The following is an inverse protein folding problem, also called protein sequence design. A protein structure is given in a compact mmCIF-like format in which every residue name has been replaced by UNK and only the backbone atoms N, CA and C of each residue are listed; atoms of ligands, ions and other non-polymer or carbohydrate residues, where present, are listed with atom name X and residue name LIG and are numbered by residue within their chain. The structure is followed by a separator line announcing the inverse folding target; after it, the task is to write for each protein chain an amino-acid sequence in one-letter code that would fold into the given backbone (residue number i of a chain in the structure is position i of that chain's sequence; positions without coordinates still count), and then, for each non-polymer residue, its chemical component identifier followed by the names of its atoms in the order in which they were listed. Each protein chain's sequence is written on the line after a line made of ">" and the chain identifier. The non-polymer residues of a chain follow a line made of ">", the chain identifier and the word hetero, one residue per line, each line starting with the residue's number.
data_IF_702136431372
#
_entry.id   IF_702136431372
#
_cell.length_a   1.000
_cell.length_b   1.000
_cell.length_c   1.000
_cell.angle_alpha   90.00
_cell.angle_beta   90.00
_cell.angle_gamma   90.00
#
_symmetry.space_group_name_H-M   'P 1'
#
loop_
_entity.id
_entity.type
_entity.pdbx_description
1 polymer ?
#
# COMPACT_ATOMS: atom_id res chain seq x y z
N UNK A 1 -0.71 29.16 18.30
CA UNK A 1 -1.40 27.87 18.69
C UNK A 1 -0.76 26.83 18.27
N UNK A 2 -0.62 26.12 19.23
CA UNK A 2 -0.24 24.31 19.18
C UNK A 2 -1.43 24.09 17.99
N UNK A 3 -0.57 23.40 16.90
CA UNK A 3 -1.75 22.89 15.74
C UNK A 3 -1.60 21.07 16.62
N UNK A 4 -3.12 20.97 16.49
CA UNK A 4 -3.67 19.64 17.37
C UNK A 4 -3.29 18.68 16.26
N UNK A 5 -2.58 17.25 15.85
CA UNK A 5 -2.05 16.54 14.96
C UNK A 5 -3.65 16.34 14.52
N UNK A 6 -3.56 16.42 13.29
CA UNK A 6 -5.13 15.92 12.27
C UNK A 6 -5.75 14.38 12.65
N UNK A 7 -6.76 13.93 12.67
CA UNK A 7 -7.64 13.14 12.79
C UNK A 7 -7.11 11.73 12.10
N UNK A 8 -7.01 10.52 12.25
CA UNK A 8 -6.12 9.46 10.86
C UNK A 8 -7.37 8.70 10.66
N UNK A 9 -7.16 8.70 8.94
CA UNK A 9 -8.28 8.13 8.62
C UNK A 9 -8.72 6.53 9.27
N UNK A 10 -7.95 6.16 9.35
CA UNK A 10 -7.95 4.52 10.36
C UNK A 10 -7.78 4.79 11.88
N UNK A 11 -8.37 4.51 12.77
CA UNK A 11 -8.41 4.68 13.91
C UNK A 11 -7.39 3.32 14.24
N UNK A 12 -6.43 3.55 15.59
CA UNK A 12 -5.27 2.87 15.63
C UNK A 12 -5.69 1.03 16.48
N UNK A 13 -7.03 1.34 17.00
CA UNK A 13 -7.57 0.00 17.75
C UNK A 13 -8.23 -0.33 16.55
N UNK A 14 -9.10 -0.25 15.61
CA UNK A 14 -9.06 -0.20 14.06
C UNK A 14 -8.25 -1.46 13.54
N UNK A 15 -6.97 -0.59 13.31
CA UNK A 15 -5.78 -1.87 12.70
C UNK A 15 -5.55 -2.88 13.70
N UNK A 16 -5.49 -2.30 15.07
CA UNK A 16 -5.01 -3.24 16.21
C UNK A 16 -5.75 -4.76 15.63
N UNK A 17 -7.22 -4.48 15.58
CA UNK A 17 -8.50 -5.51 15.44
C UNK A 17 -8.08 -6.46 14.27
N UNK A 18 -8.03 -5.81 12.82
CA UNK A 18 -7.73 -6.19 12.07
C UNK A 18 -6.40 -6.97 11.82
N UNK A 19 -5.43 -6.65 12.67
CA UNK A 19 -4.25 -7.80 12.82
C UNK A 19 -4.59 -8.78 13.57
N UNK A 20 -5.35 -8.03 15.29
CA UNK A 20 -6.11 -9.59 15.36
C UNK A 20 -6.69 -10.90 14.92
N UNK A 21 -7.37 -10.22 13.84
CA UNK A 21 -8.32 -11.39 13.41
C UNK A 21 -7.51 -11.80 12.15
N UNK A 22 -6.91 -11.12 11.38
CA UNK A 22 -5.60 -12.33 10.92
C UNK A 22 -4.55 -13.06 11.21
N UNK A 23 -4.14 -12.77 12.35
CA UNK A 23 -4.22 -13.84 13.37
C UNK A 23 -4.46 -14.87 13.59
N UNK A 24 -5.93 -14.21 13.95
CA UNK A 24 -7.02 -15.27 14.55
C UNK A 24 -7.23 -16.52 13.23
N UNK A 25 -7.66 -16.00 11.83
CA UNK A 25 -7.99 -16.48 10.53
C UNK A 25 -6.78 -17.48 10.15
N UNK A 26 -5.21 -17.13 10.29
CA UNK A 26 -4.09 -17.75 10.37
C UNK A 26 -4.01 -19.03 11.35
N UNK A 27 -4.80 -18.98 12.55
CA UNK A 27 -4.60 -19.45 13.33
C UNK A 27 -5.48 -20.85 13.11
N UNK A 28 -6.55 -20.76 12.68
CA UNK A 28 -7.24 -21.54 11.93
C UNK A 28 -7.29 -22.30 10.40
N UNK A 29 -6.25 -21.61 9.72
CA UNK A 29 -6.18 -22.19 8.51
C UNK A 29 -4.73 -23.24 8.97
N UNK A 30 -3.80 -23.23 9.35
CA UNK A 30 -2.99 -23.93 10.43
C UNK A 30 -3.28 -24.86 11.02
N UNK A 31 -4.31 -24.40 12.15
CA UNK A 31 -4.69 -25.89 12.88
C UNK A 31 -5.78 -26.89 11.98
N UNK A 32 -6.83 -26.22 11.62
CA UNK A 32 -8.14 -26.57 11.17
C UNK A 32 -7.86 -27.44 9.37
N UNK A 33 -6.90 -26.56 8.71
CA UNK A 33 -6.58 -26.62 7.52
C UNK A 33 -8.34 -26.85 6.82
N UNK A 34 -9.25 -25.78 6.89
CA UNK A 34 -10.56 -26.07 6.64
C UNK A 34 -10.48 -26.11 4.81
N UNK A 35 -9.03 -25.52 4.11
CA UNK A 35 -9.27 -25.81 2.64
C UNK A 35 -7.71 -26.62 2.25
N UNK A 36 -7.34 -27.95 2.68
CA UNK A 36 -6.46 -28.86 2.57
C UNK A 36 -5.09 -27.99 2.02
N UNK A 37 -4.86 -28.38 1.12
CA UNK A 37 -3.51 -27.61 0.42
C UNK A 37 -3.58 -26.54 -0.11
N UNK A 38 -5.49 -25.89 -0.62
CA UNK A 38 -5.17 -25.03 -1.26
C UNK A 38 -5.14 -23.94 -1.14
N UNK A 39 -4.09 -23.22 -1.02
CA UNK A 39 -3.27 -21.89 -0.27
C UNK A 39 -4.66 -20.85 -1.02
N UNK A 40 -4.69 -20.49 -2.19
CA UNK A 40 -5.38 -19.67 -2.97
C UNK A 40 -6.79 -19.60 -1.74
N UNK A 41 -7.50 -20.67 -1.49
CA UNK A 41 -8.75 -20.26 -1.05
C UNK A 41 -8.45 -19.92 0.46
N UNK A 42 -7.50 -20.32 1.13
CA UNK A 42 -6.85 -20.09 2.47
C UNK A 42 -6.30 -18.86 2.44
N UNK A 43 -5.66 -17.89 1.84
CA UNK A 43 -5.21 -16.71 1.16
C UNK A 43 -6.55 -16.03 1.47
N UNK A 44 -7.45 -16.11 0.73
CA UNK A 44 -9.03 -15.58 0.45
C UNK A 44 -9.88 -15.77 1.76
N UNK A 45 -9.63 -16.09 2.61
CA UNK A 45 -10.54 -16.74 3.67
C UNK A 45 -9.72 -15.63 4.57
N UNK A 46 -8.14 -15.79 4.77
CA UNK A 46 -7.54 -14.75 5.69
C UNK A 46 -8.32 -13.47 4.89
N UNK A 47 -8.16 -13.05 4.01
CA UNK A 47 -8.62 -11.63 3.77
C UNK A 47 -9.92 -11.30 3.83
N UNK A 48 -10.81 -12.18 3.63
CA UNK A 48 -12.19 -12.19 4.31
C UNK A 48 -12.13 -11.80 5.55
N UNK A 49 -11.70 -13.08 6.47
CA UNK A 49 -12.10 -12.36 7.98
C UNK A 49 -11.36 -11.18 8.27
N UNK A 50 -10.04 -10.58 7.62
CA UNK A 50 -9.38 -9.80 7.85
C UNK A 50 -10.35 -8.77 7.79
N UNK A 51 -10.84 -8.34 6.29
CA UNK A 51 -11.71 -7.31 6.22
C UNK A 51 -12.98 -7.45 6.71
N UNK A 52 -13.59 -8.22 7.03
CA UNK A 52 -14.56 -8.19 7.83
C UNK A 52 -14.53 -7.56 8.81
N UNK A 53 -13.78 -7.98 9.60
CA UNK A 53 -13.36 -7.31 11.24
C UNK A 53 -13.22 -6.03 11.32
N UNK A 54 -12.46 -5.22 10.28
CA UNK A 54 -12.15 -3.87 10.07
C UNK A 54 -13.49 -3.24 9.47
N UNK A 55 -13.99 -3.84 8.60
CA UNK A 55 -15.20 -3.09 8.06
C UNK A 55 -16.50 -2.97 9.06
N UNK A 56 -16.65 -4.18 9.33
CA UNK A 56 -17.82 -4.43 10.35
C UNK A 56 -17.72 -3.19 11.19
N UNK A 57 -16.26 -3.12 12.03
CA UNK A 57 -16.75 -1.97 13.08
C UNK A 57 -16.34 -0.50 12.65
N UNK A 58 -15.97 -0.49 11.01
CA UNK A 58 -15.73 1.04 10.42
C UNK A 58 -17.16 1.10 9.97
N UNK A 59 -18.04 0.46 9.49
CA UNK A 59 -19.53 0.95 9.43
C UNK A 59 -20.06 0.83 10.36
N UNK A 60 -20.50 0.16 11.82
CA UNK A 60 -21.10 -0.32 13.05
C UNK A 60 -20.71 1.12 13.67
N UNK A 61 -19.05 1.38 14.13
CA UNK A 61 -18.81 2.23 15.12
C UNK A 61 -18.37 3.67 14.56
N UNK A 62 -17.54 3.45 13.93
CA UNK A 62 -16.61 4.68 13.23
C UNK A 62 -17.76 5.43 12.24
N UNK A 63 -18.43 4.88 11.89
CA UNK A 63 -19.41 4.94 10.52
C UNK A 63 -18.93 5.80 9.64
N UNK A 64 -18.26 5.46 8.97
CA UNK A 64 -17.24 5.52 7.84
C UNK A 64 -18.14 5.93 6.53
N UNK A 65 -19.19 5.06 6.45
CA UNK A 65 -19.85 5.77 5.18
C UNK A 65 -20.89 6.96 5.34
N UNK A 66 -20.91 7.34 6.47
CA UNK A 66 -21.10 9.06 6.36
C UNK A 66 -19.85 10.17 5.98
N UNK A 67 -18.48 9.58 6.53
CA UNK A 67 -17.43 10.87 6.29
C UNK A 67 -17.71 11.60 4.55
N UNK A 68 -17.48 12.60 4.62
CA UNK A 68 -17.76 13.57 3.32
C UNK A 68 -16.74 12.97 2.37
N UNK A 69 -16.00 12.49 2.72
CA UNK A 69 -14.90 11.81 1.71
C UNK A 69 -15.27 10.83 1.00
N UNK A 70 -16.52 9.76 1.29
CA UNK A 70 -17.02 8.86 0.82
C UNK A 70 -17.71 9.48 -0.69
N UNK A 71 -18.19 10.64 -0.63
CA UNK A 71 -19.57 11.74 -1.16
C UNK A 71 -20.70 10.90 -1.02
N UNK A 72 -20.94 9.81 -0.41
CA UNK A 72 -22.70 9.83 -0.25
C UNK A 72 -23.06 10.71 0.68
N UNK A 73 -24.56 10.77 0.52
CA UNK A 73 -24.98 11.76 1.53
C UNK A 73 -26.50 11.08 1.48
N UNK A 74 -26.64 10.83 2.96
CA UNK A 74 -27.85 10.08 3.23
C UNK A 74 -29.09 10.33 2.80
N UNK A 75 -29.31 11.87 2.62
CA UNK A 75 -30.69 12.54 2.45
C UNK A 75 -30.66 12.65 1.10
N UNK A 76 -29.81 12.33 -0.11
CA UNK A 76 -29.86 12.73 -1.07
C UNK A 76 -30.71 11.32 -1.71
N UNK A 77 -30.91 10.87 -2.57
CA UNK A 77 -31.64 10.17 -3.39
C UNK A 77 -32.18 10.51 -4.94
N UNK A 78 -30.74 10.00 -5.91
CA UNK A 78 -31.42 10.37 -7.46
C UNK A 78 -31.13 8.60 -7.91
N UNK A 79 -32.08 8.04 -8.23
CA UNK A 79 -32.00 5.92 -8.88
C UNK A 79 -32.00 6.74 -10.18
N UNK A 80 -30.48 6.24 -10.91
CA UNK A 80 -31.09 5.88 -12.27
C UNK A 80 -30.24 4.58 -12.81
N UNK A 81 -30.98 3.74 -12.97
CA UNK A 81 -30.65 2.29 -13.90
C UNK A 81 -29.89 3.02 -15.12
N UNK A 82 -30.29 3.30 -16.02
CA UNK A 82 -29.59 3.82 -16.92
C UNK A 82 -27.83 4.32 -16.62
N UNK A 83 -27.65 5.29 -15.91
CA UNK A 83 -26.56 5.83 -15.37
C UNK A 83 -25.73 4.38 -14.65
N UNK A 84 -25.93 3.45 -13.91
CA UNK A 84 -25.92 2.37 -13.25
C UNK A 84 -25.40 1.07 -14.62
N UNK A 85 -26.03 1.35 -15.79
CA UNK A 85 -25.72 0.32 -16.41
C UNK A 85 -24.43 1.06 -17.13
N UNK A 86 -24.58 2.30 -17.38
CA UNK A 86 -23.37 3.07 -17.76
C UNK A 86 -21.62 2.47 -16.99
N UNK A 87 -22.04 2.55 -15.36
CA UNK A 87 -21.08 2.70 -14.96
C UNK A 87 -20.67 1.23 -14.90
N UNK A 88 -21.68 0.51 -14.60
CA UNK A 88 -21.30 -1.39 -14.70
C UNK A 88 -20.55 -1.14 -16.72
N UNK A 89 -20.98 -0.65 -17.25
CA UNK A 89 -20.17 -0.88 -18.71
C UNK A 89 -18.69 -0.24 -19.03
N UNK A 90 -19.07 0.30 -17.69
CA UNK A 90 -17.06 1.29 -17.40
C UNK A 90 -16.19 0.18 -16.71
N UNK A 91 -17.03 -0.57 -15.75
CA UNK A 91 -16.24 -1.47 -14.37
C UNK A 91 -16.00 -2.85 -15.81
N UNK A 92 -16.73 -3.34 -16.81
CA UNK A 92 -16.45 -4.26 -17.39
C UNK A 92 -15.37 -3.55 -18.49
N UNK A 93 -15.33 -2.15 -19.19
CA UNK A 93 -14.73 -2.02 -19.82
C UNK A 93 -13.02 -1.64 -19.01
N UNK A 94 -12.84 -1.21 -17.52
CA UNK A 94 -11.80 -1.20 -17.00
C UNK A 94 -10.87 -2.57 -17.25
N UNK A 95 -11.67 -4.01 -16.39
CA UNK A 95 -11.08 -5.08 -16.24
C UNK A 95 -11.07 -5.44 -17.58
N UNK A 96 -11.76 -5.37 -19.04
CA UNK A 96 -11.42 -5.27 -20.22
C UNK A 96 -9.55 -4.89 -20.43
N UNK A 97 -9.55 -4.17 -20.29
CA UNK A 97 -8.35 -3.14 -20.20
C UNK A 97 -7.22 -3.56 -19.54
N UNK A 98 -7.43 -3.99 -18.33
CA UNK A 98 -6.47 -5.15 -17.41
C UNK A 98 -6.26 -6.23 -18.07
N UNK A 99 -7.22 -6.96 -18.83
CA UNK A 99 -7.43 -7.91 -19.20
C UNK A 99 -6.50 -7.84 -20.29
N UNK A 100 -6.40 -6.88 -21.12
CA UNK A 100 -6.12 -6.37 -22.73
C UNK A 100 -4.40 -6.35 -22.50
N UNK A 101 -4.05 -5.73 -21.38
CA UNK A 101 -2.60 -5.25 -20.72
C UNK A 101 -1.92 -6.76 -20.95
N UNK A 102 -2.84 -7.42 -19.92
CA UNK A 102 -1.61 -8.51 -19.51
C UNK A 102 -1.67 -9.61 -20.61
N UNK A 103 -2.49 -9.77 -21.44
CA UNK A 103 -2.79 -10.50 -22.72
C UNK A 103 -1.75 -10.07 -24.09
N UNK A 104 -1.34 -8.33 -23.73
CA UNK A 104 -0.60 -8.36 -24.67
C UNK A 104 0.82 -8.34 -23.89
N UNK A 105 1.05 -7.90 -22.55
CA UNK A 105 2.66 -8.14 -21.79
C UNK A 105 2.99 -9.48 -21.58
N UNK A 106 4.21 -9.97 -22.03
CA UNK A 106 4.52 -11.37 -21.91
C UNK A 106 4.62 -12.00 -20.65
N UNK A 107 5.37 -10.99 -19.66
CA UNK A 107 5.37 -10.75 -18.36
C UNK A 107 4.31 -11.64 -17.28
N UNK A 108 2.82 -11.20 -17.51
CA UNK A 108 1.87 -11.52 -17.08
C UNK A 108 1.28 -13.28 -17.66
N UNK A 109 1.91 -13.59 -18.68
CA UNK A 109 2.04 -14.91 -19.07
C UNK A 109 2.88 -16.23 -18.54
N UNK A 110 3.65 -15.81 -17.22
CA UNK A 110 4.42 -16.64 -16.54
C UNK A 110 3.57 -17.25 -15.57
N UNK A 111 4.43 -18.35 -15.06
CA UNK A 111 4.00 -19.08 -14.17
C UNK A 111 3.71 -18.54 -12.76
N UNK A 112 4.27 -17.89 -12.62
CA UNK A 112 4.79 -16.43 -11.27
C UNK A 112 3.51 -15.95 -10.67
N UNK A 113 2.65 -16.04 -12.02
CA UNK A 113 1.01 -14.82 -11.71
C UNK A 113 -0.17 -16.28 -11.58
N UNK A 114 0.40 -17.43 -11.53
CA UNK A 114 -0.90 -18.63 -11.79
C UNK A 114 -1.72 -18.68 -10.68
N UNK A 115 -1.11 -18.33 -9.02
CA UNK A 115 -2.21 -18.36 -7.78
C UNK A 115 -2.85 -16.74 -8.06
N UNK A 116 -2.67 -16.00 -8.57
CA UNK A 116 -3.29 -14.99 -9.06
C UNK A 116 -4.57 -15.06 -10.01
N UNK A 117 -4.26 -15.54 -11.04
CA UNK A 117 -5.13 -15.78 -12.13
C UNK A 117 -6.65 -16.62 -11.12
N UNK A 118 -5.76 -17.85 -10.40
CA UNK A 118 -7.06 -19.09 -10.08
C UNK A 118 -7.75 -18.06 -9.00
N UNK A 119 -7.49 -16.89 -7.92
CA UNK A 119 -7.94 -16.05 -7.27
C UNK A 119 -8.95 -15.49 -8.64
N UNK A 120 -8.68 -14.92 -9.40
CA UNK A 120 -9.37 -14.08 -10.37
C UNK A 120 -10.77 -14.88 -10.65
N UNK A 121 -10.44 -16.51 -11.16
CA UNK A 121 -11.82 -17.06 -11.05
C UNK A 121 -12.59 -17.28 -9.84
N UNK A 122 -12.44 -17.49 -9.04
CA UNK A 122 -13.15 -17.52 -7.85
C UNK A 122 -13.86 -15.96 -7.64
N UNK A 123 -13.21 -14.93 -7.71
CA UNK A 123 -13.62 -13.64 -6.86
C UNK A 123 -14.34 -12.56 -7.98
N UNK A 124 -13.75 -12.94 -9.18
CA UNK A 124 -14.04 -11.91 -10.60
C UNK A 124 -16.01 -12.47 -10.49
N UNK A 125 -16.26 -13.82 -10.99
CA UNK A 125 -17.90 -13.98 -11.24
C UNK A 125 -18.85 -13.58 -10.14
N UNK A 126 -18.24 -13.44 -8.99
CA UNK A 126 -19.22 -12.76 -7.69
C UNK A 126 -18.97 -11.03 -7.61
N UNK A 127 -17.52 -10.67 -7.94
CA UNK A 127 -17.79 -9.14 -7.72
C UNK A 127 -18.40 -8.28 -9.16
N UNK A 128 -18.13 -9.03 -10.14
CA UNK A 128 -19.51 -8.82 -11.57
C UNK A 128 -20.62 -8.77 -10.94
N UNK A 129 -21.26 -10.07 -10.61
CA UNK A 129 -22.59 -10.02 -10.19
C UNK A 129 -23.13 -9.27 -9.11
N UNK A 130 -22.40 -9.26 -8.05
CA UNK A 130 -22.71 -7.92 -6.85
C UNK A 130 -22.21 -6.42 -7.51
N UNK A 131 -21.90 -6.34 -8.30
CA UNK A 131 -21.51 -5.01 -8.99
C UNK A 131 -22.75 -3.91 -9.20
N UNK A 132 -23.41 -4.52 -10.07
CA UNK A 132 -24.89 -4.01 -10.46
C UNK A 132 -25.77 -3.53 -9.14
N UNK A 133 -26.43 -4.46 -8.03
CA UNK A 133 -26.90 -3.75 -6.63
C UNK A 133 -26.07 -2.75 -6.50
N UNK A 134 -24.74 -3.11 -6.07
CA UNK A 134 -23.96 -2.30 -5.26
C UNK A 134 -23.52 -0.64 -6.00
N UNK A 135 -23.77 -0.76 -7.52
CA UNK A 135 -23.91 0.41 -7.97
C UNK A 135 -24.94 1.22 -8.12
N UNK A 136 -25.84 0.41 -8.32
CA UNK A 136 -27.37 0.72 -8.43
C UNK A 136 -27.58 1.55 -6.63
N UNK A 137 -27.29 0.88 -5.29
CA UNK A 137 -27.35 1.43 -3.72
C UNK A 137 -26.46 3.00 -3.68
N UNK A 138 -25.20 2.54 -4.15
CA UNK A 138 -24.27 3.73 -3.97
C UNK A 138 -24.43 5.10 -5.02
N UNK A 139 -24.63 4.92 -6.26
CA UNK A 139 -24.72 5.90 -7.10
C UNK A 139 -26.01 6.53 -6.94
N UNK A 140 -27.36 6.33 -6.44
CA UNK A 140 -28.43 6.80 -5.97
C UNK A 140 -28.15 7.85 -4.53
N UNK A 141 -27.00 7.70 -4.00
CA UNK A 141 -27.00 8.51 -2.79
C UNK A 141 -25.30 9.47 -3.18
N UNK A 142 -25.30 9.56 -4.21
CA UNK A 142 -23.79 9.95 -4.45
C UNK A 142 -23.85 11.50 -4.88
N UNK A 143 -23.66 12.28 -4.15
CA UNK A 143 -23.66 13.92 -4.68
C UNK A 143 -23.12 14.41 -6.00
N UNK A 144 -21.81 13.76 -6.07
CA UNK A 144 -21.55 13.69 -8.15
C UNK A 144 -21.02 11.93 -8.33
N UNK A 145 -22.39 11.51 -9.07
CA UNK A 145 -21.92 10.27 -9.59
C UNK A 145 -21.67 10.16 -10.89
N UNK A 146 -21.00 11.29 -11.86
CA UNK A 146 -20.73 10.83 -13.29
C UNK A 146 -19.06 11.27 -12.37
N UNK A 147 -18.71 9.78 -12.34
CA UNK A 147 -17.36 9.49 -11.80
C UNK A 147 -16.15 8.46 -12.50
N UNK A 148 -15.64 8.32 -12.08
CA UNK A 148 -14.31 7.42 -13.34
C UNK A 148 -15.07 6.05 -13.74
N UNK A 149 -15.99 5.72 -13.57
CA UNK A 149 -16.94 4.49 -13.90
C UNK A 149 -17.92 4.64 -15.27
N UNK A 150 -18.60 6.06 -14.55
CA UNK A 150 -19.25 6.65 -15.53
C UNK A 150 -18.69 7.04 -16.72
N UNK A 151 -17.41 7.72 -16.81
CA UNK A 151 -16.51 8.14 -17.71
C UNK A 151 -15.85 7.39 -18.68
N UNK A 152 -15.72 6.14 -18.01
CA UNK A 152 -15.35 4.76 -18.65
C UNK A 152 -16.14 3.69 -19.21
N UNK A 153 -17.59 4.41 -18.65
CA UNK A 153 -18.66 3.93 -19.33
C UNK A 153 -19.16 4.32 -20.24
N UNK A 154 -18.86 6.09 -20.20
CA UNK A 154 -19.16 6.58 -21.85
C UNK A 154 -18.17 6.27 -22.80
N UNK A 155 -16.88 5.89 -22.55
CA UNK A 155 -15.73 5.77 -23.13
C UNK A 155 -16.29 3.92 -24.38
N UNK A 156 -16.55 3.31 -23.44
CA UNK A 156 -16.68 1.83 -24.04
C UNK A 156 -17.89 1.99 -24.87
N UNK A 157 -19.46 2.92 -24.55
CA UNK A 157 -20.70 3.16 -25.86
C UNK A 157 -19.98 4.22 -26.37
N UNK A 158 -18.97 4.58 -26.87
CA UNK A 158 -18.43 5.47 -28.19
C UNK A 158 -19.15 7.10 -27.72
N UNK A 159 -19.56 7.52 -26.49
CA UNK A 159 -20.02 9.08 -26.14
C UNK A 159 -18.97 9.74 -25.26
N UNK A 160 -17.98 9.78 -26.86
CA UNK A 160 -16.78 10.61 -26.22
C UNK A 160 -17.02 12.27 -25.59
N UNK A 161 -17.75 12.52 -26.32
CA UNK A 161 -18.24 14.34 -25.90
C UNK A 161 -18.51 14.50 -24.88
N UNK A 162 -19.29 13.44 -24.04
CA UNK A 162 -19.81 13.49 -22.53
C UNK A 162 -18.19 13.31 -21.65
N UNK A 163 -17.45 12.84 -21.98
CA UNK A 163 -15.71 12.93 -21.06
C UNK A 163 -15.05 13.55 -20.95
N UNK A 164 -14.93 14.11 -19.19
CA UNK A 164 -13.81 14.79 -19.04
C UNK A 164 -12.45 13.82 -18.77
N UNK A 165 -11.15 14.55 -20.01
CA UNK A 165 -10.32 13.56 -19.63
C UNK A 165 -9.61 12.94 -18.34
N UNK A 166 -9.43 14.38 -17.95
CA UNK A 166 -9.04 14.32 -16.36
C UNK A 166 -9.33 12.96 -15.53
N UNK A 167 -10.38 12.96 -15.25
CA UNK A 167 -11.07 12.42 -14.58
C UNK A 167 -10.87 10.88 -15.52
N UNK A 168 -11.05 10.26 -16.49
CA UNK A 168 -10.80 9.38 -17.23
C UNK A 168 -9.34 8.90 -16.87
N UNK A 169 -8.33 10.05 -16.88
CA UNK A 169 -6.98 9.60 -17.13
C UNK A 169 -6.92 9.18 -15.53
N UNK A 170 -7.16 9.81 -14.32
CA UNK A 170 -7.29 9.15 -12.97
C UNK A 170 -7.76 8.13 -12.49
N UNK A 171 -8.82 7.80 -13.30
CA UNK A 171 -10.08 5.81 -13.34
C UNK A 171 -8.64 4.85 -14.34
N UNK A 172 -8.04 5.55 -15.40
CA UNK A 172 -7.31 4.21 -15.94
C UNK A 172 -5.88 3.83 -14.90
N UNK A 173 -4.92 5.46 -14.54
CA UNK A 173 -4.21 5.10 -13.63
C UNK A 173 -4.59 4.36 -12.36
N UNK A 174 -5.43 4.74 -11.65
CA UNK A 174 -6.00 3.87 -10.83
C UNK A 174 -5.97 2.24 -10.93
N UNK A 175 -6.87 1.87 -12.09
CA UNK A 175 -6.70 0.50 -12.74
C UNK A 175 -5.22 -0.18 -13.40
N UNK A 176 -4.75 0.83 -13.59
CA UNK A 176 -3.19 0.09 -13.89
C UNK A 176 -2.76 0.07 -12.45
N UNK A 177 -2.69 1.05 -11.60
CA UNK A 177 -2.16 0.73 -10.11
C UNK A 177 -2.72 -0.76 -9.47
N UNK A 178 -3.58 -1.15 -9.48
CA UNK A 178 -4.26 -2.15 -9.07
C UNK A 178 -3.87 -3.22 -10.02
N UNK A 179 -3.28 -3.13 -11.45
CA UNK A 179 -3.58 -4.45 -12.59
C UNK A 179 -1.91 -4.65 -12.25
N UNK A 180 -1.06 -3.92 -11.92
CA UNK A 180 0.12 -3.75 -11.70
C UNK A 180 0.71 -4.44 -10.20
N UNK A 181 0.28 -3.79 -9.01
CA UNK A 181 0.46 -4.20 -7.64
C UNK A 181 -0.59 -5.64 -7.35
N UNK A 182 -1.97 -5.66 -7.37
CA UNK A 182 -2.31 -6.75 -6.71
C UNK A 182 -2.13 -8.34 -7.44
N UNK A 183 -1.93 -8.52 -9.09
CA UNK A 183 -1.00 -9.70 -8.91
C UNK A 183 0.15 -9.98 -8.18
N UNK A 184 0.73 -8.91 -8.25
CA UNK A 184 2.25 -9.09 -7.11
C UNK A 184 2.09 -9.43 -6.35
N UNK A 185 1.34 -8.88 -5.05
CA UNK A 185 1.27 -8.85 -3.55
C UNK A 185 0.45 -9.73 -3.38
N UNK A 186 -0.57 -10.45 -4.15
CA UNK A 186 -1.50 -11.51 -4.27
C UNK A 186 -0.55 -13.04 -4.19
N UNK A 187 0.66 -12.98 -4.87
CA UNK A 187 1.45 -14.20 -5.35
C UNK A 187 2.45 -13.85 -4.50
N UNK A 188 2.95 -13.06 -3.92
CA UNK A 188 3.97 -13.19 -2.78
C UNK A 188 3.26 -13.51 -1.36
N UNK A 189 1.36 -12.82 -1.22
CA UNK A 189 1.04 -13.74 0.04
C UNK A 189 0.64 -15.25 -0.15
N UNK A 190 0.40 -15.91 -0.96
CA UNK A 190 0.30 -16.96 -0.98
C UNK A 190 1.77 -17.84 -0.95
N UNK A 191 2.63 -17.27 -1.55
CA UNK A 191 4.46 -17.71 -1.70
C UNK A 191 4.75 -17.86 0.17
N UNK A 192 4.37 -16.92 0.74
CA UNK A 192 4.67 -16.70 2.53
C UNK A 192 3.67 -17.40 3.06
N UNK A 193 2.28 -17.79 3.09
CA UNK A 193 1.28 -18.47 3.18
C UNK A 193 1.75 -20.11 3.06
N UNK A 194 2.71 -20.28 2.03
CA UNK A 194 2.58 -21.71 1.92
C UNK A 194 3.63 -22.09 2.69
N UNK A 195 5.21 -20.96 2.73
CA UNK A 195 6.09 -21.08 3.59
C UNK A 195 5.83 -21.21 4.80
N UNK A 196 4.91 -20.45 5.39
CA UNK A 196 4.81 -20.65 6.98
C UNK A 196 3.87 -21.84 7.45
N UNK A 197 2.93 -22.42 5.97
CA UNK A 197 2.42 -23.69 6.45
C UNK A 197 3.37 -25.34 6.41
N UNK A 198 4.44 -24.76 5.72
CA UNK A 198 4.87 -25.83 5.42
C UNK A 198 6.07 -25.91 6.65
N UNK A 199 6.31 -24.04 7.80
CA UNK A 199 7.10 -24.62 8.90
C UNK A 199 7.24 -25.67 10.00
N UNK A 200 7.80 -26.18 10.36
CA UNK A 200 7.64 -27.22 11.37
C UNK A 200 8.34 -26.34 12.43
N UNK A 201 7.24 -26.46 13.79
CA UNK A 201 7.44 -25.96 14.67
C UNK A 201 8.62 -26.04 16.23
N UNK A 202 8.54 -27.52 15.67
CA UNK A 202 9.50 -28.57 16.82
C UNK A 202 11.21 -27.86 16.50
N UNK A 203 11.09 -27.92 15.07
CA UNK A 203 12.59 -27.05 14.14
C UNK A 203 13.01 -25.48 15.17
N UNK A 204 12.07 -25.19 15.91
CA UNK A 204 12.32 -23.54 16.16
C UNK A 204 12.98 -23.72 18.00
N UNK A 205 14.22 -24.20 17.88
CA UNK A 205 15.52 -24.61 18.80
C UNK A 205 16.39 -23.89 19.09
N UNK A 206 16.47 -22.88 18.15
CA UNK A 206 17.56 -22.05 18.51
C UNK A 206 17.14 -20.09 18.09
N UNK A 207 17.30 -19.14 18.44
CA UNK A 207 17.18 -18.35 17.91
C UNK A 207 17.23 -17.62 16.44
N UNK A 208 18.10 -18.49 15.48
CA UNK A 208 18.71 -18.32 14.68
C UNK A 208 17.52 -18.83 13.73
N UNK A 209 16.62 -19.83 14.28
CA UNK A 209 15.35 -20.60 13.40
C UNK A 209 14.19 -19.26 13.86
N UNK A 210 14.12 -19.23 15.38
CA UNK A 210 13.40 -17.72 15.47
C UNK A 210 13.32 -16.54 14.96
N UNK A 211 14.54 -16.13 14.40
CA UNK A 211 14.55 -14.84 13.71
C UNK A 211 14.43 -14.78 12.44
N UNK A 212 14.50 -16.05 11.49
CA UNK A 212 13.95 -16.55 10.08
C UNK A 212 12.93 -16.38 9.96
N UNK A 213 12.28 -17.69 10.86
CA UNK A 213 10.91 -17.62 10.95
C UNK A 213 9.99 -16.37 11.63
N UNK A 214 10.23 -15.05 12.20
CA UNK A 214 9.77 -13.89 12.70
C UNK A 214 10.00 -12.97 11.51
N UNK A 215 11.26 -12.60 10.34
CA UNK A 215 11.35 -11.87 9.73
C UNK A 215 10.51 -12.43 8.56
N UNK A 216 10.48 -13.64 8.40
CA UNK A 216 9.52 -14.04 7.09
C UNK A 216 7.82 -13.72 7.71
N UNK A 217 7.80 -14.09 8.82
CA UNK A 217 6.10 -14.21 9.26
C UNK A 217 5.89 -12.78 9.27
N UNK A 218 6.35 -11.62 9.65
CA UNK A 218 6.74 -10.50 9.40
C UNK A 218 6.11 -9.80 7.90
N UNK A 219 7.07 -9.82 7.29
CA UNK A 219 6.86 -9.85 5.50
C UNK A 219 5.55 -10.42 4.92
N UNK A 220 5.01 -11.59 6.03
CA UNK A 220 3.86 -12.22 5.56
C UNK A 220 2.68 -11.36 5.88
N UNK A 221 2.71 -10.98 7.14
CA UNK A 221 1.55 -10.08 7.70
C UNK A 221 1.30 -8.97 6.37
N UNK A 222 2.44 -7.79 6.24
CA UNK A 222 2.41 -6.91 5.87
C UNK A 222 1.81 -7.12 4.21
N UNK A 223 2.42 -8.35 3.72
CA UNK A 223 1.92 -8.48 1.83
C UNK A 223 0.44 -9.36 2.13
N UNK A 224 -0.24 -9.66 3.35
CA UNK A 224 -1.10 -10.04 3.33
C UNK A 224 -2.47 -8.81 3.43
N UNK A 225 -1.77 -7.72 4.20
CA UNK A 225 -2.47 -6.70 4.29
C UNK A 225 -2.72 -5.54 3.46
N UNK A 226 -1.27 -5.79 2.57
CA UNK A 226 -1.77 -4.94 1.32
C UNK A 226 -2.44 -5.54 -0.14
N UNK A 227 -2.61 -6.58 0.10
CA UNK A 227 -3.70 -7.96 -0.98
C UNK A 227 -4.49 -7.54 -0.90
N UNK A 228 -5.56 -7.41 0.94
CA UNK A 228 -6.19 -7.01 1.34
C UNK A 228 -7.39 -5.38 0.28
N UNK A 229 -6.10 -4.74 0.83
CA UNK A 229 -6.08 -3.05 0.72
C UNK A 229 -5.90 -2.83 -1.12
N UNK A 230 -5.56 -3.71 -1.79
CA UNK A 230 -6.22 -3.64 -3.63
C UNK A 230 -7.40 -4.35 -3.52
N UNK A 231 -7.51 -5.17 -3.31
CA UNK A 231 -8.92 -6.22 -3.36
C UNK A 231 -10.07 -4.95 -2.54
N UNK A 232 -9.69 -4.76 -1.76
CA UNK A 232 -11.11 -3.72 -0.76
C UNK A 232 -10.69 -2.26 -0.71
N UNK A 233 -11.37 -2.04 -2.15
CA UNK A 233 -11.48 -0.47 -2.44
C UNK A 233 -12.88 0.17 -2.63
N UNK A 234 -13.61 -0.05 -1.49
CA UNK A 234 -14.75 -0.02 -1.69
C UNK A 234 -15.14 1.58 -1.09
N UNK A 235 -16.08 2.36 -1.75
CA UNK A 235 -16.39 3.89 -1.95
C UNK A 235 -17.77 3.73 -0.37
N UNK A 236 -17.87 2.71 0.05
CA UNK A 236 -19.04 2.74 0.87
C UNK A 236 -18.56 2.25 2.75
N UNK A 237 -17.07 1.87 2.50
CA UNK A 237 -16.04 1.61 3.82
C UNK A 237 -15.45 2.85 3.36
N UNK A 238 -15.13 3.98 2.67
CA UNK A 238 -14.64 5.41 2.52
C UNK A 238 -13.03 4.59 2.12
N UNK A 239 -12.92 3.42 1.76
CA UNK A 239 -11.54 2.88 0.89
C UNK A 239 -11.32 3.32 -0.03
N UNK A 240 -11.95 3.48 -1.19
CA UNK A 240 -11.83 3.98 -2.27
C UNK A 240 -10.62 4.69 -2.84
N UNK A 241 -9.80 4.47 -3.94
CA UNK A 241 -8.94 5.31 -4.31
C UNK A 241 -9.15 6.75 -4.96
N UNK A 242 -9.38 8.01 -3.96
CA UNK A 242 -9.19 9.35 -4.24
C UNK A 242 -8.50 9.61 -5.26
N UNK A 243 -7.28 9.65 -5.31
CA UNK A 243 -6.71 10.09 -6.95
C UNK A 243 -5.19 9.01 -6.67
N UNK A 244 -4.86 8.69 -7.97
CA UNK A 244 -3.67 8.04 -8.29
C UNK A 244 -2.46 9.72 -8.37
N UNK A 245 -1.16 8.75 -8.12
CA UNK A 245 -0.05 9.69 -8.32
C UNK A 245 -0.13 9.91 -9.89
N UNK A 246 0.39 11.09 -10.28
CA UNK A 246 0.01 11.71 -11.92
C UNK A 246 1.04 12.05 -12.48
N UNK A 247 2.39 11.80 -11.52
CA UNK A 247 3.44 12.34 -12.05
C UNK A 247 4.49 11.24 -12.46
N UNK A 248 5.47 11.17 -13.99
CA UNK A 248 5.80 10.65 -14.27
C UNK A 248 6.94 10.07 -13.62
N UNK A 249 7.47 10.46 -12.74
CA UNK A 249 8.61 10.87 -12.07
C UNK A 249 8.07 9.88 -10.85
N UNK A 250 6.85 9.99 -9.97
CA UNK A 250 6.48 9.11 -8.72
C UNK A 250 6.46 7.90 -9.03
N UNK A 251 5.42 7.66 -10.65
CA UNK A 251 5.86 6.25 -11.30
C UNK A 251 7.18 5.39 -11.43
N UNK A 252 8.02 6.15 -12.07
CA UNK A 252 9.24 5.05 -12.17
C UNK A 252 10.15 5.10 -10.65
N UNK A 253 10.12 5.71 -9.82
CA UNK A 253 10.95 5.87 -8.17
C UNK A 253 9.97 4.53 -7.57
N UNK A 254 8.54 4.24 -7.95
CA UNK A 254 7.73 3.75 -7.12
C UNK A 254 8.13 1.97 -8.05
N UNK A 255 7.73 2.19 -9.17
CA UNK A 255 8.06 0.76 -10.02
C UNK A 255 9.64 0.09 -9.94
N UNK A 256 10.32 0.93 -9.71
CA UNK A 256 11.62 0.40 -9.79
C UNK A 256 11.87 -0.30 -8.65
N UNK A 257 11.44 -0.12 -7.45
CA UNK A 257 11.38 -1.11 -6.33
C UNK A 257 10.69 -2.20 -6.32
N UNK A 258 9.98 -2.49 -7.73
CA UNK A 258 9.04 -4.09 -7.49
C UNK A 258 9.35 -4.88 -8.90
N UNK A 259 9.31 -5.94 -8.62
CA UNK A 259 9.45 -6.90 -9.83
C UNK A 259 8.57 -6.73 -11.08
N UNK A 260 8.84 -6.85 -12.35
CA UNK A 260 10.55 -7.32 -12.71
C UNK A 260 11.55 -6.24 -12.96
N UNK A 261 11.32 -5.23 -12.21
CA UNK A 261 12.15 -3.58 -12.90
C UNK A 261 13.51 -4.20 -11.22
N UNK A 262 12.73 -4.71 -10.47
CA UNK A 262 13.73 -4.51 -9.18
C UNK A 262 14.87 -5.64 -9.47
N UNK A 263 14.51 -7.01 -9.92
CA UNK A 263 15.27 -7.81 -10.08
C UNK A 263 15.88 -7.98 -10.78
N UNK A 264 16.07 -6.85 -12.24
CA UNK A 264 17.22 -5.91 -13.01
C UNK A 264 18.01 -5.03 -12.58
N UNK A 265 17.59 -4.19 -11.80
CA UNK A 265 18.03 -2.83 -11.08
C UNK A 265 18.83 -3.32 -9.86
N UNK A 266 18.79 -4.12 -9.31
CA UNK A 266 19.28 -4.41 -7.68
C UNK A 266 20.33 -5.58 -7.98
N UNK A 267 20.07 -5.79 -9.38
CA UNK A 267 21.10 -6.86 -9.54
C UNK A 267 22.16 -6.60 -10.37
N UNK A 268 22.11 -5.88 -11.26
CA UNK A 268 23.34 -5.37 -12.49
C UNK A 268 23.59 -3.69 -11.87
N UNK A 269 22.63 -3.01 -11.46
CA UNK A 269 23.19 -1.43 -10.96
C UNK A 269 23.87 -1.24 -9.53
N UNK A 270 22.39 -1.87 -8.75
CA UNK A 270 22.34 -1.37 -7.42
C UNK A 270 22.91 -3.19 -6.67
N UNK A 271 23.81 -3.23 -7.23
CA UNK A 271 24.49 -4.61 -6.41
C UNK A 271 25.38 -4.55 -5.42
N UNK A 272 24.35 -3.83 -4.41
CA UNK A 272 25.08 -3.56 -3.11
C UNK A 272 25.23 -4.86 -1.86
N UNK A 273 24.95 -5.79 -2.21
CA UNK A 273 24.65 -7.34 -1.21
C UNK A 273 25.89 -7.87 -2.41
N UNK A 274 26.33 -8.36 -0.71
CA UNK A 274 27.21 -9.61 -1.17
C UNK A 274 26.55 -11.52 -0.48
N UNK A 275 27.50 -12.24 -0.67
CA UNK A 275 27.05 -13.73 -0.28
C UNK A 275 26.98 -13.87 1.14
N UNK A 276 27.71 -12.14 1.80
CA UNK A 276 28.31 -12.40 2.93
C UNK A 276 27.22 -12.05 3.76
N UNK A 277 26.21 -12.62 4.58
CA UNK A 277 25.10 -11.59 5.45
C UNK A 277 25.56 -11.82 6.87
N UNK A 278 24.91 -10.59 7.66
CA UNK A 278 24.88 -11.00 9.13
C UNK A 278 24.97 -11.73 9.96
N UNK A 279 23.67 -12.83 9.45
CA UNK A 279 24.31 -14.03 10.23
C UNK A 279 25.39 -14.68 10.02
N UNK A 280 26.36 -14.66 8.99
CA UNK A 280 26.84 -15.56 8.93
C UNK A 280 28.32 -14.89 9.68
N UNK A 281 28.26 -13.39 9.89
CA UNK A 281 29.15 -12.21 10.57
C UNK A 281 29.56 -12.63 11.99
N UNK A 282 28.40 -12.43 12.48
CA UNK A 282 27.97 -13.04 14.36
C UNK A 282 28.01 -14.11 14.51
N UNK A 283 27.78 -15.69 13.73
CA UNK A 283 27.72 -16.66 14.16
C UNK A 283 28.21 -17.40 15.76
N UNK A 284 29.47 -17.02 15.23
CA UNK A 284 30.24 -17.10 16.39
C UNK A 284 30.29 -16.55 18.17
N UNK A 285 29.38 -15.48 17.91
CA UNK A 285 29.09 -14.72 19.07
C UNK A 285 27.49 -14.62 19.77
N UNK A 286 26.99 -15.73 19.93
CA UNK A 286 25.67 -15.73 20.87
C UNK A 286 24.84 -14.38 20.81
N UNK A 287 25.80 -13.27 22.09
CA UNK A 287 25.35 -12.49 22.67
C UNK A 287 25.41 -11.17 21.16
N UNK A 288 25.90 -11.07 20.54
CA UNK A 288 25.67 -10.04 19.72
C UNK A 288 25.51 -10.58 18.52
N UNK A 289 24.94 -11.66 18.33
CA UNK A 289 23.99 -12.43 17.22
C UNK A 289 22.42 -12.24 17.94
N UNK A 290 21.87 -12.01 18.78
CA UNK A 290 20.78 -12.24 19.57
C UNK A 290 20.57 -10.42 19.31
N UNK A 291 21.02 -9.63 20.16
CA UNK A 291 21.28 -8.38 19.90
C UNK A 291 20.83 -7.87 18.26
N UNK A 292 21.63 -8.29 17.07
CA UNK A 292 21.71 -7.72 16.13
C UNK A 292 20.81 -7.95 15.38
N UNK A 293 20.49 -9.26 15.27
CA UNK A 293 19.15 -9.72 14.70
C UNK A 293 18.02 -9.17 15.39
N UNK A 294 17.80 -9.16 16.92
CA UNK A 294 16.77 -8.87 17.71
C UNK A 294 16.21 -7.26 17.04
N UNK A 295 17.63 -6.17 16.51
CA UNK A 295 17.45 -5.08 16.49
C UNK A 295 16.98 -5.29 14.96
N UNK A 296 17.29 -5.86 14.18
CA UNK A 296 16.65 -5.88 12.58
C UNK A 296 15.03 -6.42 12.69
N UNK A 297 14.97 -7.48 13.70
CA UNK A 297 13.62 -7.64 13.92
C UNK A 297 12.72 -6.75 14.84
N UNK A 298 13.01 -5.67 15.17
CA UNK A 298 12.04 -4.75 15.96
C UNK A 298 12.08 -3.35 14.67
N UNK A 299 13.26 -3.07 14.00
CA UNK A 299 12.76 -2.67 12.54
C UNK A 299 12.03 -3.08 11.59
N UNK A 300 11.53 -4.00 11.22
CA UNK A 300 11.19 -4.92 10.71
C UNK A 300 9.74 -5.06 11.00
N UNK A 301 9.43 -4.81 12.51
CA UNK A 301 8.80 -5.04 13.02
C UNK A 301 7.52 -3.81 12.86
N UNK A 302 8.43 -2.23 13.31
CA UNK A 302 7.91 -1.19 12.94
C UNK A 302 7.96 -0.43 11.27
N UNK A 303 8.13 -1.31 10.58
CA UNK A 303 8.02 -1.60 8.61
C UNK A 303 6.19 -1.98 9.10
N UNK A 304 6.18 -2.84 9.53
CA UNK A 304 5.12 -3.88 9.23
C UNK A 304 4.11 -2.97 10.20
N UNK A 305 4.36 -2.44 11.18
CA UNK A 305 3.65 -1.61 12.48
C UNK A 305 2.86 -0.36 11.28
N UNK A 306 3.87 -0.17 10.53
CA UNK A 306 3.10 1.20 9.52
C UNK A 306 2.30 0.55 8.52
N UNK A 307 2.25 -0.39 7.68
CA UNK A 307 1.27 -1.52 7.59
C UNK A 307 -0.01 -1.80 7.74
N UNK A 308 -0.06 -2.24 8.92
CA UNK A 308 -0.78 -2.27 9.98
C UNK A 308 -2.02 -1.03 10.37
N UNK A 309 -1.29 0.09 10.33
CA UNK A 309 -1.71 1.43 10.33
C UNK A 309 -2.78 1.99 9.70
N UNK A 310 -2.54 1.44 8.40
CA UNK A 310 -3.61 2.01 7.62
C UNK A 310 -4.74 0.65 7.14
N UNK A 311 -4.76 -0.60 7.93
CA UNK A 311 -5.90 -0.97 7.94
C UNK A 311 -6.39 -1.72 5.91
N UNK A 312 -7.26 -1.28 5.83
CA UNK A 312 -7.70 -1.89 4.89
C UNK A 312 -7.31 -0.76 3.54
N UNK A 313 -6.51 0.34 3.96
CA UNK A 313 -6.66 1.61 2.69
C UNK A 313 -5.20 1.27 2.08
N UNK A 314 -4.17 0.51 2.94
CA UNK A 314 -2.78 0.73 2.34
C UNK A 314 -3.10 0.54 0.12
N UNK A 315 -2.26 0.58 -0.34
CA UNK A 315 -2.09 0.95 -1.82
C UNK A 315 -0.79 1.90 -2.65
N UNK A 316 -0.01 1.16 -3.25
CA UNK A 316 1.00 2.36 -3.58
C UNK A 316 0.58 3.41 -4.41
N UNK A 317 1.32 4.43 -4.85
CA UNK A 317 0.72 5.33 -5.72
C UNK A 317 -0.85 5.99 -5.88
N UNK A 318 -1.41 5.96 -4.69
CA UNK A 318 -2.59 6.40 -4.15
C UNK A 318 -2.89 6.92 -3.48
N UNK A 319 -3.64 8.03 -3.19
CA UNK A 319 -4.67 8.70 -2.23
C UNK A 319 -5.93 8.32 -1.67
N UNK A 320 -5.55 7.72 0.06
CA UNK A 320 -6.69 6.60 0.02
C UNK A 320 -7.02 6.99 1.67
N UNK A 321 -6.99 8.80 1.71
CA UNK A 321 -7.10 8.96 3.34
C UNK A 321 -5.64 9.06 4.24
N UNK A 322 -5.35 9.93 4.83
CA UNK A 322 -4.16 10.55 5.84
C UNK A 322 -4.13 9.89 6.98
N UNK A 323 -3.32 8.58 7.32
CA UNK A 323 -2.51 7.96 8.07
C UNK A 323 -2.17 8.74 9.29
N UNK A 324 -2.25 9.45 10.20
CA UNK A 324 -1.73 10.14 11.22
C UNK A 324 -1.62 9.08 12.76
N UNK A 325 -2.28 7.80 12.81
CA UNK A 325 -2.07 7.81 14.16
C UNK A 325 -0.50 5.87 14.04
N UNK A 326 -0.46 5.28 15.39
CA UNK A 326 0.58 4.57 15.02
C UNK A 326 2.21 4.89 14.75
N UNK A 327 2.30 4.28 13.61
CA UNK A 327 4.27 4.82 14.01
C UNK A 327 3.91 6.04 13.27
N UNK A 328 2.96 6.72 12.09
CA UNK A 328 2.77 7.90 11.73
C UNK A 328 3.16 9.25 12.88
N UNK A 329 2.67 8.98 13.63
CA UNK A 329 3.04 10.19 15.50
C UNK A 329 4.16 10.19 15.27
N UNK A 330 5.42 9.87 14.94
CA UNK A 330 6.72 10.55 15.07
C UNK A 330 7.81 11.18 13.42
N UNK A 331 6.93 10.18 12.62
CA UNK A 331 7.70 10.45 11.16
C UNK A 331 6.26 10.27 10.21
N UNK A 332 6.47 11.40 8.89
CA UNK A 332 5.76 11.24 7.73
C UNK A 332 5.88 9.69 6.86
N UNK A 333 7.30 9.10 7.30
CA UNK A 333 7.44 7.72 6.42
C UNK A 333 8.07 6.48 7.03
N UNK A 334 8.08 5.94 8.52
CA UNK A 334 8.36 4.96 9.42
C UNK A 334 8.59 3.89 8.62
N UNK A 335 8.25 3.37 7.73
CA UNK A 335 8.53 1.87 6.95
C UNK A 335 9.78 2.48 6.37
N UNK A 336 9.81 3.74 5.21
CA UNK A 336 10.93 4.13 4.46
C UNK A 336 12.18 3.71 5.09
N UNK A 337 11.86 4.48 6.48
CA UNK A 337 13.05 4.72 7.50
C UNK A 337 14.00 3.31 7.95
N UNK A 338 12.62 2.38 8.68
CA UNK A 338 12.76 1.12 9.47
C UNK A 338 13.60 0.17 8.35
N UNK A 339 12.60 0.36 7.53
CA UNK A 339 13.09 -0.79 6.16
C UNK A 339 15.35 -0.56 5.69
N UNK A 340 15.34 1.21 5.50
CA UNK A 340 16.44 1.64 4.45
C UNK A 340 17.27 1.24 5.80
N UNK A 341 16.96 1.54 7.56
CA UNK A 341 18.07 0.89 8.59
C UNK A 341 18.26 -0.62 8.57
N UNK A 342 17.38 -1.40 8.51
CA UNK A 342 17.10 -2.74 8.48
C UNK A 342 18.12 -3.65 7.48
N UNK A 343 18.29 -2.84 6.26
CA UNK A 343 18.96 -3.25 4.92
C UNK A 343 20.83 -3.02 5.37
N UNK A 344 20.88 -1.74 5.94
CA UNK A 344 22.25 -1.61 6.69
C UNK A 344 22.46 -2.89 7.46
N UNK A 345 21.72 -2.44 8.66
CA UNK A 345 21.91 -3.94 9.54
C UNK A 345 22.10 -5.02 8.76
N UNK A 346 21.66 -5.36 7.74
CA UNK A 346 21.30 -6.53 7.32
C UNK A 346 22.72 -7.21 6.23
N UNK A 347 23.13 -5.74 5.93
CA UNK A 347 24.48 -5.66 4.54
C UNK A 347 25.71 -5.10 5.21
N UNK A 348 25.77 -4.38 5.72
CA UNK A 348 26.92 -4.13 6.45
C UNK A 348 28.11 -4.63 6.90
N UNK A 349 28.13 -6.32 7.25
CA UNK A 349 29.13 -7.05 7.07
C UNK A 349 30.27 -7.10 6.03
N UNK A 350 29.60 -6.47 4.58
CA UNK A 350 30.77 -6.18 3.48
C UNK A 350 31.46 -5.28 4.48
N UNK A 351 31.45 -4.41 5.15
CA UNK A 351 32.64 -4.10 5.47
C UNK A 351 33.49 -3.87 6.28
N UNK A 352 33.46 -5.11 7.01
CA UNK A 352 34.04 -6.07 7.95
C UNK A 352 35.39 -7.01 7.03
N UNK A 353 34.65 -7.46 5.24
CA UNK A 353 35.36 -8.15 4.62
C UNK A 353 35.55 -7.78 3.21
N UNK A 354 36.70 -7.13 3.05
CA UNK A 354 36.81 -6.82 1.15
C UNK A 354 37.55 -5.76 1.75
N UNK A 355 38.40 -5.49 0.47
CA UNK A 355 39.52 -4.45 -0.18
C UNK A 355 38.43 -2.63 0.41
N UNK A 356 39.10 -1.46 0.98
CA UNK A 356 38.27 -0.61 1.33
C UNK A 356 37.66 0.09 0.26
N UNK A 357 37.89 -0.19 -1.18
CA UNK A 357 37.58 -0.07 -2.16
C UNK A 357 36.27 -0.75 -2.48
N UNK A 358 36.00 -1.44 -2.17
CA UNK A 358 34.94 -2.59 -2.56
C UNK A 358 34.28 -2.43 -1.33
N UNK A 359 34.21 -2.22 -0.54
CA UNK A 359 33.48 -1.56 1.29
C UNK A 359 33.17 -0.39 0.42
N UNK A 360 33.52 0.34 0.18
CA UNK A 360 33.28 2.18 -0.57
C UNK A 360 31.99 1.78 -1.46
N UNK A 361 32.66 1.41 -2.24
CA UNK A 361 31.18 0.94 -3.49
C UNK A 361 30.39 0.27 -2.74
N UNK A 362 30.13 -0.56 -2.10
CA UNK A 362 28.81 -1.40 -1.74
C UNK A 362 27.71 -0.45 -0.80
N UNK A 363 28.83 0.64 -0.11
CA UNK A 363 28.09 1.57 0.84
C UNK A 363 27.18 2.72 -0.42
N UNK A 364 28.08 2.63 -1.37
CA UNK A 364 27.72 4.02 -2.17
C UNK A 364 26.66 3.76 -2.81
N UNK A 365 26.54 2.37 -2.90
CA UNK A 365 25.40 1.82 -3.77
C UNK A 365 24.14 1.79 -3.37
N UNK A 366 24.34 1.11 -1.88
CA UNK A 366 22.98 1.52 -0.30
C UNK A 366 22.59 2.80 -0.20
N UNK A 367 23.82 3.79 -0.46
CA UNK A 367 23.27 4.73 -0.41
C UNK A 367 22.68 5.11 -1.59
N UNK A 368 22.90 4.84 -2.91
CA UNK A 368 21.81 5.44 -4.05
C UNK A 368 20.43 4.77 -3.72
N UNK A 369 20.55 3.29 -3.25
CA UNK A 369 19.00 2.74 -2.98
C UNK A 369 18.45 3.68 -1.63
N UNK A 370 18.80 4.32 -0.74
CA UNK A 370 18.25 5.12 0.48
C UNK A 370 17.46 6.32 -0.63
N UNK A 371 18.47 6.75 -1.27
CA UNK A 371 18.47 7.89 -2.34
C UNK A 371 16.62 7.58 -2.92
N UNK A 372 16.67 6.96 -3.55
CA UNK A 372 15.42 6.23 -4.59
C UNK A 372 14.17 5.96 -3.28
N UNK A 373 14.43 5.81 -1.98
CA UNK A 373 13.65 5.73 -1.05
C UNK A 373 13.26 7.27 -0.65
N UNK A 374 14.09 8.17 -0.57
CA UNK A 374 14.10 9.59 -0.36
C UNK A 374 13.18 10.37 -1.81
N UNK A 375 13.61 10.30 -2.69
CA UNK A 375 12.66 10.45 -4.15
C UNK A 375 11.18 10.22 -4.18
N UNK A 376 11.15 8.87 -3.62
CA UNK A 376 9.91 7.91 -3.53
C UNK A 376 8.73 9.03 -2.21
N UNK A 377 9.48 8.83 -1.36
CA UNK A 377 8.81 9.92 -0.07
C UNK A 377 8.62 11.16 -0.54
N UNK A 378 9.59 11.68 -1.44
CA UNK A 378 9.18 12.89 -1.74
C UNK A 378 8.31 13.19 -3.11
N UNK A 379 7.88 12.08 -3.69
CA UNK A 379 6.78 12.08 -4.57
C UNK A 379 5.29 12.43 -4.13
N UNK A 380 5.57 10.93 -3.13
CA UNK A 380 4.64 10.78 -2.47
C UNK A 380 4.05 12.25 -1.40
N UNK A 381 5.22 12.61 -0.86
CA UNK A 381 4.63 14.28 -0.27
C UNK A 381 3.63 14.95 -1.00
N UNK A 382 4.64 15.33 -2.37
CA UNK A 382 3.74 16.33 -3.10
C UNK A 382 2.61 15.60 -3.90
N UNK A 383 2.27 14.52 -3.94
CA UNK A 383 1.02 14.17 -4.25
C UNK A 383 0.07 14.01 -3.28
N UNK A 384 0.36 13.96 -2.17
CA UNK A 384 -0.58 13.88 -0.35
C UNK A 384 -0.54 15.19 -0.85
N UNK A 385 0.09 16.36 -0.67
CA UNK A 385 0.13 17.88 -0.18
C UNK A 385 -1.12 18.30 -0.83
N UNK A 386 -1.65 17.84 -1.83
CA UNK A 386 -3.03 18.29 -2.59
C UNK A 386 -4.62 18.19 -1.55
N UNK A 387 -4.14 17.43 -0.67
CA UNK A 387 -5.54 17.36 0.19
C UNK A 387 -4.54 18.19 1.84
N UNK A 388 -5.53 19.11 2.04
CA UNK A 388 -5.24 20.11 3.25
C UNK A 388 -5.06 19.53 4.30
N UNK A 389 -5.73 18.19 4.47
CA UNK A 389 -5.37 17.30 6.06
C UNK A 389 -3.66 16.65 6.01
N UNK A 390 -3.36 16.69 4.96
CA UNK A 390 -1.57 16.18 4.96
C UNK A 390 -0.54 17.25 5.07
N UNK A 391 -1.41 18.80 4.50
CA UNK A 391 -0.49 20.01 4.62
C UNK A 391 -0.99 20.20 5.68
N UNK A 392 -1.96 19.91 6.97
CA UNK A 392 -1.62 20.30 8.41
C UNK A 392 -0.64 19.52 8.95
N UNK A 393 -0.82 18.01 8.50
CA UNK A 393 -0.14 17.03 9.14
C UNK A 393 1.38 16.97 8.73
N UNK A 394 1.31 17.62 7.58
CA UNK A 394 2.84 17.51 7.84
C UNK A 394 3.63 18.68 8.35
N UNK A 395 2.90 19.56 8.38
CA UNK A 395 3.14 21.03 8.88
C UNK A 395 3.18 20.65 10.12
N UNK A 396 2.66 19.55 11.11
CA UNK A 396 2.18 19.40 12.15
C UNK A 396 3.67 18.42 12.76
N UNK A 397 4.02 17.74 11.65
CA UNK A 397 5.39 16.81 11.75
C UNK A 397 6.66 17.58 11.96
N UNK A 398 6.71 18.87 11.43
CA UNK A 398 7.80 19.58 11.24
C UNK A 398 8.01 20.44 12.73
N UNK A 399 7.42 19.85 13.68
CA UNK A 399 7.01 20.58 15.02
C UNK A 399 7.09 19.67 16.00
N UNK A 400 6.80 18.44 15.48
CA UNK A 400 6.70 17.61 16.73
C UNK A 400 7.11 15.99 16.31
N UNK A 401 7.61 15.87 14.78
CA UNK A 401 8.38 14.88 14.59
C UNK A 401 9.83 14.95 15.06
N UNK A 402 10.25 13.22 15.47
CA UNK A 402 11.61 12.52 15.65
C UNK A 402 12.35 13.53 14.97
N UNK A 403 11.98 14.06 13.74
CA UNK A 403 13.28 13.98 12.39
C UNK A 403 13.58 15.87 12.62
N UNK A 404 12.64 16.49 13.09
CA UNK A 404 12.32 17.77 12.87
C UNK A 404 13.75 18.63 13.36
N UNK A 405 14.64 18.40 14.06
CA UNK A 405 16.16 18.86 13.86
C UNK A 405 16.85 18.57 12.00
N UNK A 406 16.40 17.98 11.08
CA UNK A 406 16.97 18.06 9.62
C UNK A 406 16.49 19.12 9.54
N UNK A 407 15.82 19.92 9.48
CA UNK A 407 15.28 21.41 9.12
C UNK A 407 16.40 22.38 9.34
N UNK A 408 17.05 22.09 10.36
CA UNK A 408 18.48 23.09 11.17
C UNK A 408 19.62 22.49 10.39
N UNK A 409 19.88 21.44 9.73
CA UNK A 409 20.95 21.00 8.93
C UNK A 409 21.47 21.31 7.60
N UNK A 410 22.20 22.33 7.26
CA UNK A 410 22.32 23.27 6.31
C UNK A 410 22.19 22.38 5.35
N UNK A 411 22.91 21.09 5.09
CA UNK A 411 22.84 20.00 3.71
C UNK A 411 21.96 19.14 3.70
N UNK A 412 20.91 18.94 4.73
CA UNK A 412 19.77 18.35 5.13
C UNK A 412 17.98 19.33 4.59
N UNK A 413 18.66 20.66 4.46
CA UNK A 413 17.52 21.70 5.05
C UNK A 413 16.30 21.34 3.74
N UNK A 414 17.08 20.67 2.38
CA UNK A 414 15.94 20.43 1.47
C UNK A 414 15.13 19.22 1.48
N UNK A 415 15.41 18.04 2.70
CA UNK A 415 14.53 17.10 2.87
C UNK A 415 13.35 17.45 3.93
N UNK A 416 12.84 18.67 4.24
CA UNK A 416 12.08 19.09 5.50
C UNK A 416 10.97 19.61 4.32
N UNK A 417 10.26 19.55 5.00
CA UNK A 417 8.60 19.84 4.04
C UNK A 417 8.62 21.09 3.73
N UNK A 418 8.31 21.66 2.58
CA UNK A 418 8.05 23.04 2.11
C UNK A 418 6.80 22.53 1.23
N UNK A 419 5.72 23.41 2.53
CA UNK A 419 3.96 23.40 2.04
C UNK A 419 4.26 24.10 0.67
N UNK A 420 2.56 24.22 0.01
CA UNK A 420 2.88 24.73 -1.32
C UNK A 420 2.66 26.27 -0.72
N UNK A 421 3.66 26.62 -1.17
CA UNK A 421 3.49 28.58 -1.12
C UNK A 421 2.13 28.83 -1.03
N UNK A 422 1.85 29.15 0.00
CA UNK A 422 0.23 30.44 0.28
C UNK A 422 0.27 31.38 -0.86
N UNK A 423 0.45 31.07 -2.16
CA UNK A 423 -0.27 31.93 -3.17
C UNK A 423 -1.36 32.44 -2.96
N UNK A 424 -1.63 33.85 -3.08
CA UNK A 424 -2.69 34.43 -2.56
C UNK A 424 -4.32 33.71 -3.42
N UNK A 425 -4.80 33.65 -2.67
CA UNK A 425 -7.06 32.54 -2.42
C UNK A 425 -7.43 33.39 -3.44
N UNK A 426 -6.90 33.20 -4.79
CA UNK A 426 -7.55 34.33 -6.11
C UNK A 426 -6.75 34.04 -7.39
N UNK A 427 -6.16 31.69 -7.41
CA UNK A 427 -6.63 31.82 -9.28
C UNK A 427 -7.72 30.78 -8.80
N UNK A 428 -8.44 30.54 -10.17
CA UNK A 428 -9.86 29.99 -10.26
C UNK A 428 -10.22 28.78 -9.62
N UNK A 429 -8.88 27.66 -10.43
CA UNK A 429 -8.44 26.90 -10.44
C UNK A 429 -8.83 25.93 -8.72
N UNK A 430 -8.42 27.08 -7.83
CA UNK A 430 -8.45 26.62 -6.55
C UNK A 430 -9.71 26.57 -6.01
N UNK A 431 -10.87 27.00 -6.49
CA UNK A 431 -12.35 26.75 -6.15
C UNK A 431 -12.62 25.30 -6.71
N UNK A 432 -12.65 25.09 -8.05
CA UNK A 432 -12.82 23.47 -8.48
C UNK A 432 -12.44 22.53 -7.49
N UNK A 433 -11.39 22.83 -7.09
CA UNK A 433 -10.85 21.60 -5.86
C UNK A 433 -11.43 21.22 -4.62
N UNK A 434 -11.93 22.83 -4.06
CA UNK A 434 -12.37 23.09 -2.80
C UNK A 434 -13.69 23.19 -2.99
N UNK A 435 -14.58 23.28 -3.80
CA UNK A 435 -15.62 22.97 -4.61
C UNK A 435 -16.22 21.37 -5.10
N UNK A 436 -14.72 20.71 -5.05
CA UNK A 436 -15.28 19.34 -5.14
C UNK A 436 -14.88 18.21 -4.32
N UNK A 437 -14.58 18.85 -2.85
CA UNK A 437 -14.56 18.40 -1.96
C UNK A 437 -15.07 18.83 -0.45
N UNK A 438 -16.07 19.95 -0.86
CA UNK A 438 -16.79 20.49 0.66
C UNK A 438 -17.98 19.47 0.40
#
# INVERSE_FOLDING_TARGET
>A
MATECPESATQGWVAALGLAAFLFALAIIRLDRPFGDNVVNSALFIIAVTAAAIFLVDLIWTKVHLRPSTGIDPTYDQPSCARTLVKFAGLLGSLGFIAFCYWLLPEYRGKFYERYYQMLWIVLPSMIALALPYFYLIDRRMRKPRDGYWHMGKLVIFQWAAIDQAVLGQHLLGWIIKGFFLPLMFTYMCNDLARFLAVDFEKLSSFKFWFDFLFDSLYFIDVSLVSMGYLMSLRFTDTHIRSAEPTMLGWAVALMCYEPFWSTIGRQYLAYETNYKWGNWLWDTPMFYGIWGGGILVLVAIYVWATVAFGARFSNLTHRGIITSGPYRWTKHPAYVAKNLSWWMVSIPFMAQGAPDKALRHCLLLLALNGIYVLRAKTEEWHLSRDPIYVEYASWMEANGMFRFIRHLPLLSCLAYRGPAREGVHSPDSKQFAQQHS
#
